data_IF_631538393736
#
_entry.id   IF_631538393736
#
_cell.length_a   1.000
_cell.length_b   1.000
_cell.length_c   1.000
_cell.angle_alpha   90.00
_cell.angle_beta   90.00
_cell.angle_gamma   90.00
#
_symmetry.space_group_name_H-M   'P 1'
#
loop_
_entity.id
_entity.type
_entity.pdbx_description
1 polymer ?
#
# COMPACT_ATOMS: atom_id res chain seq x y z
N UNK A 1 -11.62 35.03 -4.60
CA UNK A 1 -12.03 33.91 -5.37
C UNK A 1 -11.34 32.69 -6.37
N UNK A 2 -10.08 33.08 -6.85
CA UNK A 2 -9.13 32.11 -6.96
C UNK A 2 -9.16 31.05 -5.88
N UNK A 3 -8.79 30.68 -4.76
CA UNK A 3 -8.34 29.60 -3.56
C UNK A 3 -9.84 28.57 -3.98
N UNK A 4 -11.13 29.19 -4.08
CA UNK A 4 -12.33 28.55 -4.52
C UNK A 4 -12.39 27.62 -5.37
N UNK A 5 -12.18 28.35 -6.63
CA UNK A 5 -11.37 27.77 -7.80
C UNK A 5 -10.92 26.10 -7.85
N UNK A 6 -9.69 26.76 -7.46
CA UNK A 6 -8.54 26.08 -7.07
C UNK A 6 -8.81 24.57 -6.16
N UNK A 7 -9.84 24.70 -5.55
CA UNK A 7 -10.21 23.46 -4.36
C UNK A 7 -11.47 22.56 -5.30
N UNK A 8 -12.19 23.41 -6.06
CA UNK A 8 -12.90 22.49 -6.74
C UNK A 8 -12.31 22.05 -7.89
N UNK A 9 -11.12 22.48 -8.55
CA UNK A 9 -10.15 21.97 -9.69
C UNK A 9 -9.84 20.50 -8.71
N UNK A 10 -9.27 20.30 -8.00
CA UNK A 10 -8.51 19.34 -6.93
C UNK A 10 -9.28 18.34 -6.88
N UNK A 11 -10.79 18.83 -6.43
CA UNK A 11 -11.75 17.63 -5.78
C UNK A 11 -12.28 17.09 -7.43
N UNK A 12 -12.35 17.91 -8.31
CA UNK A 12 -12.72 17.52 -9.91
C UNK A 12 -11.51 15.87 -10.14
N UNK A 13 -10.23 16.51 -9.87
CA UNK A 13 -9.24 15.73 -10.43
C UNK A 13 -9.17 14.52 -9.69
N UNK A 14 -9.46 14.58 -8.05
CA UNK A 14 -9.77 13.47 -7.34
C UNK A 14 -10.99 12.47 -7.93
N UNK A 15 -12.04 12.85 -8.11
CA UNK A 15 -13.12 12.34 -9.22
C UNK A 15 -12.61 11.72 -9.93
N UNK A 16 -12.17 12.40 -10.92
CA UNK A 16 -11.46 11.82 -12.16
C UNK A 16 -10.99 10.28 -11.76
N UNK A 17 -10.04 10.63 -11.25
CA UNK A 17 -8.64 9.46 -11.00
C UNK A 17 -9.12 8.49 -10.26
N UNK A 18 -10.18 8.65 -9.40
CA UNK A 18 -10.99 7.42 -8.62
C UNK A 18 -11.89 6.79 -9.32
N UNK A 19 -12.96 7.50 -10.64
CA UNK A 19 -13.10 6.81 -11.82
C UNK A 19 -12.02 6.14 -12.34
N UNK A 20 -11.10 6.30 -13.14
CA UNK A 20 -9.87 5.58 -13.75
C UNK A 20 -9.23 4.47 -12.92
N UNK A 21 -8.77 5.21 -11.83
CA UNK A 21 -8.27 3.97 -10.89
C UNK A 21 -9.43 2.68 -10.51
N UNK A 22 -10.91 2.90 -10.30
CA UNK A 22 -11.93 1.70 -9.97
C UNK A 22 -11.87 1.14 -11.44
N UNK A 23 -11.60 1.68 -12.44
CA UNK A 23 -11.95 1.04 -13.86
C UNK A 23 -10.47 -0.03 -14.36
N UNK A 24 -9.56 0.79 -14.01
CA UNK A 24 -8.05 -0.18 -14.43
C UNK A 24 -7.79 -1.14 -13.66
N UNK A 25 -8.25 -1.33 -11.84
CA UNK A 25 -8.04 -2.01 -11.06
C UNK A 25 -9.11 -2.88 -10.21
N UNK A 26 -10.47 -3.06 -11.34
CA UNK A 26 -11.74 -3.35 -11.06
C UNK A 26 -12.13 -3.21 -9.75
N UNK A 27 -12.08 -2.05 -9.31
CA UNK A 27 -12.59 -1.48 -7.71
C UNK A 27 -13.96 -1.32 -7.51
N UNK A 28 -14.86 -1.54 -8.20
CA UNK A 28 -16.51 -1.27 -8.66
C UNK A 28 -17.24 -1.50 -7.38
N UNK A 29 -16.49 -2.91 -6.48
CA UNK A 29 -17.24 -3.00 -5.01
C UNK A 29 -16.35 -2.52 -4.09
N UNK A 30 -15.80 -1.57 -4.47
CA UNK A 30 -15.01 -0.69 -3.28
C UNK A 30 -15.33 1.11 -3.41
N UNK A 31 -15.48 1.28 -2.09
CA UNK A 31 -15.22 3.34 -2.00
C UNK A 31 -13.44 3.62 -2.33
N UNK A 32 -13.45 4.05 -3.06
CA UNK A 32 -12.10 4.55 -3.05
C UNK A 32 -11.54 6.25 -2.01
N UNK A 33 -11.03 5.84 -1.43
CA UNK A 33 -10.12 7.33 -0.38
C UNK A 33 -9.02 7.92 -0.64
N UNK A 34 -8.70 8.78 -0.57
CA UNK A 34 -6.87 9.24 -1.00
C UNK A 34 -6.32 9.61 0.72
N UNK A 35 -5.39 9.52 0.82
CA UNK A 35 -4.39 9.91 1.58
C UNK A 35 -3.19 10.68 1.18
N UNK A 36 -2.38 12.00 2.36
CA UNK A 36 -0.77 12.22 1.37
C UNK A 36 -0.01 11.14 1.77
N UNK A 37 -0.22 10.26 2.77
CA UNK A 37 0.77 9.12 3.58
C UNK A 37 -0.01 7.69 3.78
N UNK A 38 0.98 7.23 4.32
CA UNK A 38 0.65 6.07 4.69
C UNK A 38 -0.07 5.90 6.29
N UNK A 39 0.98 7.20 6.80
CA UNK A 39 1.08 7.69 8.54
C UNK A 39 -0.64 8.14 8.30
N UNK A 40 -0.94 9.61 7.67
CA UNK A 40 -1.89 9.83 7.72
C UNK A 40 -3.28 9.32 7.67
N UNK A 41 -3.06 8.03 6.49
CA UNK A 41 -3.97 6.70 6.01
C UNK A 41 -4.91 6.59 7.30
N UNK A 42 -3.08 5.83 8.27
CA UNK A 42 -3.11 4.65 9.78
C UNK A 42 -3.83 5.84 10.94
N UNK A 43 -3.41 7.32 10.96
CA UNK A 43 -4.42 7.80 11.37
C UNK A 43 -5.81 8.66 11.35
N UNK A 44 -5.87 8.46 10.57
CA UNK A 44 -7.54 8.77 9.65
C UNK A 44 -8.51 7.33 10.16
N UNK A 45 -7.85 6.09 9.82
CA UNK A 45 -8.78 4.95 10.33
C UNK A 45 -8.46 4.80 11.58
N UNK A 46 -7.31 5.00 12.49
CA UNK A 46 -7.78 5.10 13.68
C UNK A 46 -8.80 5.62 14.54
N UNK A 47 -8.84 7.32 13.88
CA UNK A 47 -9.80 7.87 14.22
C UNK A 47 -11.37 7.83 14.01
N UNK A 48 -11.47 6.98 12.61
CA UNK A 48 -12.54 6.45 12.33
C UNK A 48 -13.03 4.74 12.84
N UNK A 49 -12.46 4.05 13.19
CA UNK A 49 -13.03 3.03 14.24
C UNK A 49 -13.16 3.31 15.38
N UNK A 50 -12.03 4.19 16.43
CA UNK A 50 -12.29 4.81 17.53
C UNK A 50 -13.34 5.40 17.64
N UNK A 51 -14.23 6.30 16.79
CA UNK A 51 -15.80 7.05 16.61
C UNK A 51 -16.37 5.84 16.47
N UNK A 52 -16.45 4.64 16.16
CA UNK A 52 -17.43 4.16 15.51
C UNK A 52 -17.70 3.33 16.83
N UNK A 53 -16.34 2.63 17.40
CA UNK A 53 -16.41 1.84 19.17
C UNK A 53 -17.53 2.70 20.21
N UNK A 54 -16.96 4.13 19.65
CA UNK A 54 -17.48 5.17 20.82
C UNK A 54 -18.58 5.15 20.70
N UNK A 55 -19.44 5.09 19.52
CA UNK A 55 -20.89 4.89 18.91
C UNK A 55 -21.60 4.12 19.29
N UNK A 56 -21.07 2.28 18.93
CA UNK A 56 -21.45 1.53 19.83
C UNK A 56 -21.49 1.41 20.90
N UNK A 57 -20.38 1.54 21.52
CA UNK A 57 -20.75 1.56 22.90
C UNK A 57 -21.75 2.33 23.83
N UNK A 58 -21.60 3.92 23.54
CA UNK A 58 -22.81 4.69 23.58
C UNK A 58 -24.28 3.95 23.12
N UNK A 59 -24.46 3.45 22.36
CA UNK A 59 -25.47 2.67 21.68
C UNK A 59 -25.89 1.56 22.65
N UNK A 60 -24.88 0.35 23.17
CA UNK A 60 -25.25 -0.32 24.27
C UNK A 60 -25.55 0.37 25.80
N UNK A 61 -24.94 1.17 26.00
CA UNK A 61 -25.33 1.75 27.20
C UNK A 61 -26.18 2.76 27.32
N UNK A 62 -26.82 2.69 26.32
CA UNK A 62 -28.07 3.82 26.32
C UNK A 62 -29.15 3.22 26.34
N UNK A 63 -29.32 1.78 25.68
CA UNK A 63 -30.06 0.95 25.98
C UNK A 63 -30.19 0.18 27.28
N UNK A 64 -29.34 0.40 28.49
CA UNK A 64 -29.29 -0.77 29.45
C UNK A 64 -29.50 0.70 30.68
N UNK A 65 -28.83 1.61 30.08
CA UNK A 65 -29.26 3.09 31.51
C UNK A 65 -29.90 3.99 30.98
N UNK A 66 -30.41 4.58 32.22
CA UNK A 66 -31.20 6.15 31.78
C UNK A 66 -30.27 6.95 30.92
N UNK A 67 -30.98 7.85 30.56
CA UNK A 67 -30.08 9.32 29.33
C UNK A 67 -29.18 10.20 31.03
N UNK A 68 -29.66 10.20 31.89
CA UNK A 68 -29.05 10.63 33.09
C UNK A 68 -27.67 10.20 33.86
N UNK A 69 -27.65 9.07 33.39
CA UNK A 69 -26.26 8.15 33.72
C UNK A 69 -24.88 8.07 32.55
N UNK A 70 -25.31 8.45 31.15
CA UNK A 70 -24.19 8.71 29.94
C UNK A 70 -23.33 9.41 30.38
N UNK A 71 -23.46 10.48 31.32
CA UNK A 71 -22.16 11.47 31.45
C UNK A 71 -21.12 11.12 32.34
N UNK A 72 -21.72 9.55 32.81
CA UNK A 72 -20.48 9.51 33.42
C UNK A 72 -20.04 8.27 33.05
N UNK A 73 -19.69 7.63 31.51
CA UNK A 73 -18.55 6.67 31.43
C UNK A 73 -17.43 7.24 31.24
N UNK A 74 -16.47 5.66 31.80
CA UNK A 74 -15.59 5.64 32.57
C UNK A 74 -14.46 5.91 30.65
N UNK A 75 -13.72 7.21 30.53
CA UNK A 75 -13.12 7.77 29.53
C UNK A 75 -12.04 6.21 29.25
N UNK A 76 -12.48 4.93 28.83
CA UNK A 76 -11.42 4.08 28.23
C UNK A 76 -10.44 5.07 27.57
N UNK A 77 -9.15 4.94 28.06
CA UNK A 77 -8.13 5.00 27.60
C UNK A 77 -7.96 4.76 26.18
N UNK A 78 -8.62 4.72 25.33
CA UNK A 78 -8.02 4.15 23.74
C UNK A 78 -7.58 5.23 23.13
N UNK A 79 -6.36 5.36 23.10
CA UNK A 79 -5.11 6.39 22.58
C UNK A 79 -5.47 6.41 20.96
N UNK A 80 -5.71 7.24 20.21
CA UNK A 80 -6.34 7.18 18.25
C UNK A 80 -4.64 7.33 18.08
N UNK A 81 -4.15 6.03 17.00
CA UNK A 81 -3.25 5.88 16.71
C UNK A 81 -3.06 4.62 16.48
N UNK A 82 -3.35 3.19 17.45
CA UNK A 82 -3.05 2.26 17.15
C UNK A 82 -3.55 1.34 16.20
N UNK A 83 -3.96 1.65 15.36
CA UNK A 83 -4.57 0.67 14.19
C UNK A 83 -3.14 0.29 13.98
N UNK A 84 -3.13 -1.21 13.66
CA UNK A 84 -1.72 -1.88 13.24
C UNK A 84 -2.05 -1.95 11.74
N UNK A 85 -1.31 -1.25 10.66
CA UNK A 85 -0.92 -1.42 9.52
C UNK A 85 0.04 -2.71 9.08
N UNK A 86 -0.61 -3.59 8.66
CA UNK A 86 -0.34 -5.55 8.76
C UNK A 86 0.02 -4.94 7.35
N UNK A 87 1.18 -5.56 6.90
CA UNK A 87 1.88 -5.35 5.60
C UNK A 87 1.20 -7.12 5.11
N UNK A 88 0.67 -7.19 3.79
CA UNK A 88 0.43 -8.18 3.06
C UNK A 88 1.61 -9.14 2.63
N UNK A 89 2.34 -8.49 2.17
CA UNK A 89 3.57 -8.66 1.93
C UNK A 89 4.67 -8.85 2.85
N UNK A 90 4.97 -9.47 3.99
CA UNK A 90 6.10 -9.32 4.74
C UNK A 90 7.72 -9.61 4.63
N UNK A 91 8.03 -8.06 4.57
CA UNK A 91 8.96 -7.47 3.68
C UNK A 91 10.46 -7.99 4.37
N UNK A 92 10.23 -8.46 5.44
CA UNK A 92 11.63 -9.11 6.34
C UNK A 92 11.63 -10.36 5.65
N UNK A 93 10.62 -11.26 5.41
CA UNK A 93 10.70 -12.49 5.15
C UNK A 93 10.03 -13.47 3.78
N UNK A 94 9.77 -11.84 3.13
CA UNK A 94 9.53 -11.88 1.67
C UNK A 94 7.97 -13.34 1.01
N UNK A 95 7.10 -13.00 2.25
CA UNK A 95 5.99 -13.60 2.14
C UNK A 95 5.28 -13.31 2.03
N UNK A 96 4.04 -14.05 1.64
CA UNK A 96 2.39 -13.60 1.16
C UNK A 96 1.60 -13.77 2.40
N UNK A 97 1.43 -12.74 3.43
CA UNK A 97 0.48 -13.43 4.44
C UNK A 97 -0.97 -13.60 3.93
N UNK A 98 -1.85 -14.49 4.78
CA UNK A 98 -2.67 -14.37 4.18
C UNK A 98 -3.52 -13.42 4.74
N UNK A 99 -4.95 -12.90 3.89
CA UNK A 99 -5.32 -11.26 3.36
C UNK A 99 -6.54 -11.80 4.73
N UNK A 100 -7.05 -13.11 5.54
CA UNK A 100 -7.72 -13.25 6.66
C UNK A 100 -6.94 -12.90 8.15
N UNK A 101 -6.01 -13.07 8.11
CA UNK A 101 -4.82 -12.79 9.15
C UNK A 101 -4.60 -11.91 9.40
N UNK A 102 -3.96 -11.04 8.10
CA UNK A 102 -4.33 -9.64 7.89
C UNK A 102 -5.36 -8.55 8.50
N UNK A 103 -6.40 -9.08 8.16
CA UNK A 103 -7.65 -8.26 8.30
C UNK A 103 -7.94 -8.25 10.02
N UNK A 104 -7.04 -9.41 11.04
CA UNK A 104 -7.79 -9.78 11.97
C UNK A 104 -7.20 -8.81 12.69
N UNK A 105 -5.42 -8.25 12.68
CA UNK A 105 -4.55 -8.04 13.13
C UNK A 105 -4.90 -6.25 13.22
N UNK A 106 -5.68 -6.16 11.95
CA UNK A 106 -5.45 -4.41 11.64
C UNK A 106 -6.13 -4.33 10.47
N UNK A 107 -5.44 -2.92 9.69
CA UNK A 107 -5.45 -2.45 8.29
C UNK A 107 -4.80 -3.53 7.43
N UNK A 108 -5.26 -3.85 6.18
CA UNK A 108 -3.96 -4.73 5.26
C UNK A 108 -3.31 -3.84 4.56
N UNK A 109 -1.81 -3.30 4.43
CA UNK A 109 -0.95 -2.66 4.11
C UNK A 109 -0.74 -3.54 2.60
N UNK A 110 -1.34 -3.27 1.49
CA UNK A 110 -1.30 -3.50 -0.26
C UNK A 110 -0.48 -3.10 -0.70
N UNK A 111 0.56 -2.60 -0.08
CA UNK A 111 1.80 -1.15 -0.81
C UNK A 111 2.15 -1.69 -2.11
N UNK A 112 2.78 -3.78 -1.58
CA UNK A 112 3.70 -4.31 -2.52
C UNK A 112 2.90 -5.59 -2.98
N UNK A 113 1.62 -5.54 -2.81
CA UNK A 113 0.25 -6.18 -3.62
C UNK A 113 -0.30 -6.08 -4.27
N UNK A 114 -0.89 -4.87 -4.37
CA UNK A 114 -1.59 -4.25 -5.40
C UNK A 114 -1.13 -3.79 -6.85
N UNK A 115 -1.29 -3.66 -7.67
CA UNK A 115 -0.92 -3.78 -9.35
C UNK A 115 0.06 -4.72 -9.60
N UNK A 116 -0.03 -6.21 -8.72
CA UNK A 116 0.77 -7.08 -9.24
C UNK A 116 -0.38 -8.34 -9.49
N UNK A 117 0.60 -9.53 -9.78
CA UNK A 117 -0.08 -10.54 -10.11
C UNK A 117 -0.88 -11.25 -8.48
N UNK A 118 -0.86 -10.56 -7.41
CA UNK A 118 -1.65 -10.38 -6.48
C UNK A 118 -2.73 -9.87 -6.00
N UNK A 119 -2.63 -8.85 -7.08
CA UNK A 119 -4.17 -7.68 -7.43
C UNK A 119 -5.38 -8.53 -7.51
N UNK A 120 -5.44 -9.66 -7.91
CA UNK A 120 -7.14 -10.20 -8.16
C UNK A 120 -7.09 -11.27 -6.98
N UNK A 121 -6.56 -11.51 -6.35
CA UNK A 121 -6.62 -12.03 -4.78
C UNK A 121 -6.91 -11.25 -3.96
N UNK A 122 -5.93 -9.99 -3.82
CA UNK A 122 -6.69 -8.62 -3.07
C UNK A 122 -8.07 -8.13 -3.27
N UNK A 123 -8.45 -7.74 -4.66
CA UNK A 123 -9.49 -7.21 -4.54
C UNK A 123 -10.47 -8.78 -3.92
N UNK A 124 -10.38 -9.93 -4.60
CA UNK A 124 -11.36 -10.98 -3.89
C UNK A 124 -11.70 -10.85 -2.57
N UNK A 125 -10.57 -10.88 -1.72
CA UNK A 125 -10.65 -11.69 -0.01
C UNK A 125 -10.93 -9.89 0.74
N UNK A 126 -9.86 -9.18 0.19
CA UNK A 126 -10.01 -8.02 1.29
C UNK A 126 -11.06 -7.19 1.39
N UNK A 127 -11.29 -7.06 2.55
CA UNK A 127 -12.34 -5.89 2.84
C UNK A 127 -12.35 -4.52 2.65
N UNK A 128 -10.77 -4.22 3.74
CA UNK A 128 -10.43 -2.88 3.81
C UNK A 128 -8.95 -3.01 3.42
N UNK A 129 -8.32 -2.26 3.16
CA UNK A 129 -6.94 -2.07 2.42
C UNK A 129 -6.34 -0.65 2.06
N UNK A 130 -4.99 -0.29 2.49
CA UNK A 130 -4.34 0.59 1.96
C UNK A 130 -2.86 0.24 1.27
N UNK A 131 -3.35 1.51 0.26
CA UNK A 131 -1.74 1.29 -0.67
C UNK A 131 -1.83 2.11 -1.43
N UNK A 132 0.12 2.46 -1.50
CA UNK A 132 0.95 3.15 -2.00
C UNK A 132 0.77 3.29 -3.40
N UNK A 133 0.30 4.38 -4.46
CA UNK A 133 0.15 4.37 -5.60
C UNK A 133 1.64 4.53 -6.46
N UNK A 134 2.83 4.84 -5.76
CA UNK A 134 3.38 5.49 -6.39
C UNK A 134 5.19 3.85 -6.51
N UNK A 135 4.30 2.52 -6.14
CA UNK A 135 4.77 1.26 -6.44
C UNK A 135 4.80 0.52 -7.46
N UNK A 136 3.62 -0.18 -7.56
CA UNK A 136 3.21 -0.86 -8.55
C UNK A 136 2.32 -0.41 -9.61
N UNK A 137 1.48 0.50 -8.94
CA UNK A 137 0.78 1.18 -9.74
C UNK A 137 1.65 2.42 -10.72
N UNK A 138 3.16 2.55 -10.60
CA UNK A 138 3.64 3.90 -11.06
C UNK A 138 3.34 5.38 -11.38
N UNK A 139 2.44 5.57 -10.32
CA UNK A 139 1.85 7.14 -9.88
C UNK A 139 2.72 7.96 -9.57
N UNK A 140 1.90 8.60 -8.26
CA UNK A 140 2.54 9.65 -7.42
C UNK A 140 2.90 9.34 -5.79
N UNK A 141 3.89 9.72 -5.70
CA UNK A 141 4.40 9.27 -4.09
C UNK A 141 3.44 10.11 -3.14
N UNK A 142 3.12 10.68 -3.56
CA UNK A 142 2.09 11.64 -2.44
C UNK A 142 0.58 11.40 -2.34
N UNK A 143 0.55 9.96 -2.89
CA UNK A 143 -0.59 9.54 -3.16
C UNK A 143 -0.72 7.84 -2.43
N UNK A 144 -1.59 7.82 -1.42
CA UNK A 144 -2.06 6.71 -0.90
C UNK A 144 -3.58 6.14 -1.12
N UNK A 145 -3.77 5.21 -1.46
CA UNK A 145 -5.16 4.72 -1.91
C UNK A 145 -5.55 4.03 -0.40
N UNK A 146 -6.73 4.43 -0.29
CA UNK A 146 -7.52 3.66 0.96
C UNK A 146 -8.89 2.83 0.26
N UNK A 147 -9.05 1.67 0.17
CA UNK A 147 -10.22 1.08 -0.64
C UNK A 147 -10.97 0.53 0.74
N UNK A 148 -12.46 0.65 0.74
CA UNK A 148 -13.39 -0.37 1.29
C UNK A 148 -14.42 -0.88 1.05
N UNK A 149 -14.51 -1.93 1.15
CA UNK A 149 -15.73 -2.97 0.66
C UNK A 149 -16.96 -2.50 0.64
N UNK A 150 -17.83 -1.56 -0.35
CA UNK A 150 -19.11 -1.18 0.24
C UNK A 150 -20.07 -2.35 1.03
N UNK A 151 -19.92 -3.16 0.68
CA UNK A 151 -20.67 -4.18 1.04
C UNK A 151 -20.31 -4.81 2.58
N UNK A 152 -19.23 -4.34 3.14
CA UNK A 152 -18.79 -4.27 4.78
C UNK A 152 -19.13 -3.63 5.41
N UNK A 153 -19.67 -2.31 5.03
CA UNK A 153 -18.97 -0.83 5.73
C UNK A 153 -20.26 -0.51 5.28
N UNK A 154 -20.58 0.38 6.48
CA UNK A 154 -22.01 1.41 6.89
C UNK A 154 -21.92 2.57 6.13
N UNK A 155 -23.05 3.10 5.63
CA UNK A 155 -22.75 4.80 4.59
C UNK A 155 -22.16 5.87 5.65
N UNK A 156 -22.36 5.85 6.75
CA UNK A 156 -21.81 6.82 7.62
C UNK A 156 -20.45 7.02 7.93
N UNK A 157 -19.73 6.10 7.97
CA UNK A 157 -18.43 5.30 8.13
C UNK A 157 -18.10 6.08 6.31
N UNK A 158 -17.97 5.58 4.92
CA UNK A 158 -18.12 6.51 4.08
C UNK A 158 -18.13 7.89 4.38
N UNK A 159 -19.05 8.26 4.16
CA UNK A 159 -19.19 9.52 4.50
C UNK A 159 -18.38 10.43 5.23
N UNK A 160 -17.68 9.99 6.54
CA UNK A 160 -17.02 10.57 7.77
C UNK A 160 -15.27 10.39 6.91
N UNK A 161 -14.94 8.78 6.28
CA UNK A 161 -13.94 8.96 5.23
C UNK A 161 -14.10 10.06 4.31
N UNK A 162 -14.94 10.47 3.73
CA UNK A 162 -15.22 11.56 2.79
C UNK A 162 -14.88 13.00 3.13
N UNK A 163 -15.29 13.10 4.31
CA UNK A 163 -15.50 14.55 4.97
C UNK A 163 -13.91 14.48 5.60
N UNK A 164 -13.19 13.22 5.80
CA UNK A 164 -11.95 13.48 6.29
C UNK A 164 -10.97 13.77 4.77
N UNK A 165 -11.17 13.43 4.00
CA UNK A 165 -10.87 13.31 2.92
C UNK A 165 -10.44 14.83 1.99
N UNK A 166 -12.18 15.73 2.30
CA UNK A 166 -11.97 16.99 1.79
C UNK A 166 -10.94 17.71 2.74
N UNK A 167 -11.08 17.52 3.98
CA UNK A 167 -10.32 18.35 4.44
C UNK A 167 -8.45 18.41 4.44
N UNK A 168 -8.03 16.96 3.92
CA UNK A 168 -6.61 16.97 3.66
C UNK A 168 -6.13 18.12 2.49
N UNK A 169 -4.80 18.24 2.46
CA UNK A 169 -4.12 19.12 1.41
C UNK A 169 -3.55 17.76 0.51
N UNK A 170 -3.87 18.00 -0.87
CA UNK A 170 -3.02 17.14 -1.61
C UNK A 170 -2.00 17.38 -2.45
N UNK A 171 -1.54 18.30 -2.65
CA UNK A 171 -0.99 19.53 -3.47
C UNK A 171 -1.78 19.38 -5.43
N UNK A 172 -0.74 19.02 -5.68
CA UNK A 172 -1.27 18.47 -7.22
C UNK A 172 -1.29 17.85 -7.66
N UNK A 173 -0.90 16.41 -6.39
CA UNK A 173 -0.44 15.00 -6.63
C UNK A 173 -1.42 13.99 -7.70
N UNK A 174 -3.20 14.80 -7.22
CA UNK A 174 -4.26 14.27 -8.04
C UNK A 174 -3.56 14.28 -9.53
N UNK A 175 -3.70 15.72 -10.19
CA UNK A 175 -3.36 16.09 -11.36
C UNK A 175 -1.87 15.44 -11.85
N UNK A 176 -0.70 15.35 -11.06
CA UNK A 176 0.37 15.12 -11.63
C UNK A 176 -0.18 12.92 -11.93
N UNK A 177 -0.82 12.19 -11.34
CA UNK A 177 -1.24 11.30 -11.50
C UNK A 177 -2.07 10.63 -12.36
N UNK A 178 -3.05 11.80 -12.56
CA UNK A 178 -3.81 11.96 -14.16
C UNK A 178 -2.88 11.99 -15.45
N UNK A 179 -1.80 12.94 -15.28
CA UNK A 179 -1.32 13.02 -16.71
C UNK A 179 0.01 11.67 -16.95
N UNK A 180 0.20 10.76 -15.61
CA UNK A 180 1.07 9.81 -15.87
C UNK A 180 0.08 8.93 -16.24
N UNK A 181 -1.33 8.90 -16.11
CA UNK A 181 -2.34 7.56 -16.48
C UNK A 181 -2.35 8.07 -18.26
N UNK A 182 -2.41 9.64 -18.52
CA UNK A 182 -2.77 9.70 -19.82
C UNK A 182 -1.52 9.41 -21.09
N UNK A 183 -0.30 8.97 -20.63
CA UNK A 183 0.73 9.11 -21.11
C UNK A 183 0.54 7.32 -21.56
N UNK A 184 0.62 7.32 -23.12
CA UNK A 184 0.22 5.71 -23.88
C UNK A 184 1.24 5.06 -23.99
N UNK A 185 2.13 4.54 -23.13
CA UNK A 185 3.05 4.11 -22.85
C UNK A 185 2.67 3.94 -21.32
N UNK A 186 2.03 4.28 -20.52
CA UNK A 186 1.25 4.20 -18.85
C UNK A 186 0.57 2.41 -18.72
N UNK A 187 0.59 1.70 -18.51
CA UNK A 187 0.34 0.21 -18.35
C UNK A 187 0.54 -0.03 -16.58
N UNK A 188 -0.59 -0.10 -16.41
CA UNK A 188 -1.14 -0.18 -14.83
C UNK A 188 -0.30 -1.29 -13.95
N UNK A 189 -0.17 -2.20 -14.69
CA UNK A 189 0.35 -3.60 -13.55
C UNK A 189 1.93 -3.62 -14.14
N UNK A 190 2.40 -4.06 -12.38
CA UNK A 190 3.31 -4.87 -12.76
C UNK A 190 3.96 -6.05 -12.99
N UNK A 191 4.10 -6.74 -13.75
CA UNK A 191 3.76 -7.71 -14.51
C UNK A 191 4.97 -9.20 -13.94
N UNK A 192 6.22 -7.92 -13.81
CA UNK A 192 7.48 -9.06 -13.49
C UNK A 192 7.23 -10.10 -11.93
N UNK A 193 7.81 -11.24 -12.31
CA UNK A 193 8.09 -12.17 -11.38
C UNK A 193 8.86 -13.06 -11.37
N UNK A 194 9.64 -13.46 -9.90
CA UNK A 194 11.05 -13.37 -9.81
C UNK A 194 10.69 -14.74 -8.89
N UNK A 195 11.79 -15.69 -9.77
CA UNK A 195 11.56 -17.22 -9.11
C UNK A 195 13.15 -17.00 -7.84
N UNK A 196 13.17 -18.21 -7.42
CA UNK A 196 14.15 -18.60 -6.15
C UNK A 196 15.99 -18.06 -7.07
N UNK A 197 16.68 -17.22 -6.82
CA UNK A 197 17.41 -16.82 -7.19
C UNK A 197 18.78 -17.62 -6.59
N UNK A 198 19.78 -18.12 -6.90
CA UNK A 198 21.02 -18.36 -6.46
C UNK A 198 22.08 -18.06 -7.03
N UNK A 199 23.28 -17.35 -6.07
CA UNK A 199 24.64 -17.30 -6.81
C UNK A 199 25.39 -18.49 -6.02
N UNK A 200 26.36 -18.69 -6.97
CA UNK A 200 27.22 -19.72 -6.96
C UNK A 200 28.61 -18.59 -6.50
N UNK A 201 29.72 -19.56 -6.21
CA UNK A 201 30.92 -18.78 -5.79
C UNK A 201 31.33 -17.78 -6.54
N UNK A 202 31.74 -16.42 -6.59
CA UNK A 202 32.72 -16.02 -5.34
C UNK A 202 32.01 -16.11 -3.81
N UNK A 203 30.16 -15.42 -3.75
CA UNK A 203 29.51 -14.82 -2.96
C UNK A 203 28.54 -15.79 -2.64
N UNK A 204 28.20 -17.12 -2.13
CA UNK A 204 26.94 -17.58 -1.90
C UNK A 204 25.91 -16.87 -1.27
N UNK A 205 25.01 -16.30 -2.06
CA UNK A 205 24.08 -15.82 -1.77
C UNK A 205 22.65 -16.80 -2.45
N UNK A 206 21.80 -16.98 -1.42
CA UNK A 206 20.51 -17.12 -2.11
C UNK A 206 19.11 -16.56 -1.66
N UNK A 207 18.35 -15.77 -2.41
CA UNK A 207 16.98 -15.32 -2.10
C UNK A 207 16.21 -16.07 -1.51
N UNK A 208 15.46 -15.50 -0.69
CA UNK A 208 15.15 -15.90 1.29
C UNK A 208 13.70 -15.37 0.56
N UNK A 209 13.00 -14.75 -0.53
CA UNK A 209 11.62 -14.71 -0.46
C UNK A 209 11.04 -15.64 -1.14
N UNK A 210 9.38 -16.01 -1.02
CA UNK A 210 8.63 -16.53 -2.19
C UNK A 210 8.47 -16.44 -3.21
N UNK A 211 9.23 -17.35 -3.98
CA UNK A 211 8.75 -17.38 -5.60
C UNK A 211 7.72 -16.90 -6.11
N UNK A 212 8.32 -16.32 -7.45
CA UNK A 212 7.22 -15.28 -8.00
C UNK A 212 6.18 -13.70 -7.80
N UNK A 213 7.19 -13.38 -6.12
CA UNK A 213 7.17 -12.28 -6.33
C UNK A 213 7.89 -10.67 -7.39
N UNK A 214 7.43 -9.59 -7.23
CA UNK A 214 8.18 -8.76 -8.07
C UNK A 214 9.24 -8.31 -7.70
N UNK A 215 9.60 -8.85 -6.88
CA UNK A 215 11.13 -8.37 -5.98
C UNK A 215 11.99 -9.90 -5.83
N UNK A 216 13.70 -9.61 -5.32
CA UNK A 216 14.16 -10.73 -4.39
C UNK A 216 14.64 -10.09 -3.20
N UNK A 217 14.89 -10.81 -2.17
CA UNK A 217 15.35 -10.28 -1.04
C UNK A 217 16.53 -11.47 -0.85
N UNK A 218 17.53 -10.71 -0.26
CA UNK A 218 18.73 -11.78 0.24
C UNK A 218 19.51 -11.22 1.58
N UNK A 219 19.62 -12.15 2.30
CA UNK A 219 20.65 -11.56 3.65
C UNK A 219 21.62 -10.62 3.11
N UNK A 220 22.07 -9.51 3.68
CA UNK A 220 23.27 -9.10 2.99
C UNK A 220 24.24 -8.92 3.57
N UNK A 221 25.27 -9.77 2.55
CA UNK A 221 26.46 -10.35 2.95
C UNK A 221 27.12 -9.11 3.14
N UNK A 222 28.09 -9.52 4.57
CA UNK A 222 28.96 -8.82 5.09
C UNK A 222 30.18 -8.43 3.91
N UNK A 223 30.96 -6.97 4.42
CA UNK A 223 31.73 -6.07 3.63
C UNK A 223 31.64 -5.52 2.25
N UNK A 224 29.81 -5.55 1.90
CA UNK A 224 29.74 -4.96 0.70
C UNK A 224 29.42 -3.11 0.72
N UNK A 225 29.92 -2.49 0.07
CA UNK A 225 29.77 -0.92 0.64
C UNK A 225 28.46 -0.78 -0.35
N UNK A 226 27.60 -0.72 0.20
CA UNK A 226 25.98 -0.27 0.38
C UNK A 226 25.84 0.94 -0.43
N UNK A 227 26.64 2.13 -0.18
CA UNK A 227 26.91 3.39 -1.55
C UNK A 227 26.90 3.31 -2.39
N UNK A 228 27.04 1.96 -3.02
CA UNK A 228 27.73 2.04 -4.40
C UNK A 228 26.63 0.89 -5.28
N UNK A 229 25.29 0.86 -4.34
CA UNK A 229 24.38 0.30 -4.88
C UNK A 229 23.27 1.35 -6.13
N UNK A 230 22.88 0.20 -7.22
CA UNK A 230 21.81 1.09 -8.00
C UNK A 230 20.46 1.85 -7.23
N UNK A 231 19.80 2.22 -7.77
CA UNK A 231 18.98 2.93 -6.99
C UNK A 231 17.56 2.01 -6.88
N UNK A 232 16.97 0.73 -7.77
CA UNK A 232 16.43 -0.67 -7.77
C UNK A 232 17.10 -1.22 -6.65
N UNK A 233 18.10 -1.33 -6.13
CA UNK A 233 18.64 -2.19 -5.05
C UNK A 233 18.49 -1.54 -3.31
N UNK A 234 17.91 -1.99 -3.30
CA UNK A 234 17.53 -0.64 -1.61
C UNK A 234 17.50 -1.96 -0.25
N UNK A 235 19.03 -1.15 0.12
CA UNK A 235 18.94 -2.08 1.92
C UNK A 235 18.11 -1.64 2.97
N UNK A 236 17.12 -2.60 3.06
CA UNK A 236 16.09 -2.49 4.21
C UNK A 236 16.89 -2.81 5.80
N UNK A 237 16.53 -1.64 6.59
CA UNK A 237 16.94 -2.10 7.68
C UNK A 237 16.08 -3.14 8.74
N UNK A 238 17.20 -3.75 9.61
CA UNK A 238 17.07 -4.71 10.19
C UNK A 238 16.00 -5.89 10.49
N UNK A 239 16.20 -6.82 10.47
CA UNK A 239 17.77 -7.47 9.83
C UNK A 239 17.92 -6.58 8.58
N UNK A 240 19.35 -6.38 8.48
CA UNK A 240 20.32 -6.20 7.06
C UNK A 240 19.43 -6.83 6.01
N UNK A 241 18.76 -6.36 4.98
CA UNK A 241 18.97 -7.19 3.90
C UNK A 241 19.03 -6.47 2.60
N UNK A 242 19.02 -7.28 1.50
CA UNK A 242 19.05 -6.62 0.33
C UNK A 242 17.82 -6.93 -0.78
N UNK A 243 17.21 -5.69 -1.03
CA UNK A 243 15.83 -5.59 -1.88
C UNK A 243 16.43 -5.65 -3.56
N UNK A 244 16.01 -6.67 -4.61
CA UNK A 244 15.97 -6.33 -5.77
C UNK A 244 15.23 -6.17 -6.20
N UNK A 245 14.26 -4.85 -6.71
CA UNK A 245 13.15 -4.83 -7.09
C UNK A 245 12.94 -4.91 -8.74
N UNK A 246 12.09 -5.74 -9.18
CA UNK A 246 11.68 -5.81 -10.71
C UNK A 246 10.49 -5.05 -11.08
N UNK A 247 10.57 -4.25 -11.94
CA UNK A 247 9.79 -3.09 -12.67
C UNK A 247 9.39 -3.53 -14.20
N UNK A 248 8.59 -4.29 -14.31
CA UNK A 248 8.24 -4.69 -15.75
C UNK A 248 6.49 -4.46 -16.19
N UNK A 249 6.14 -3.24 -16.46
CA UNK A 249 4.92 -2.80 -17.09
C UNK A 249 4.12 -3.57 -17.75
N UNK A 250 2.39 -3.78 -17.49
CA UNK A 250 2.40 -4.64 -18.61
C UNK A 250 0.27 -4.77 -18.28
N UNK A 251 -0.18 -5.56 -18.53
CA UNK A 251 -1.56 -5.24 -18.07
C UNK A 251 -1.87 -6.57 -17.70
N UNK A 252 -3.32 -6.82 -16.91
CA UNK A 252 -3.55 -7.54 -15.85
C UNK A 252 -3.70 -9.35 -15.49
N UNK A 253 -3.35 -9.74 -17.06
CA UNK A 253 -3.10 -11.04 -17.63
C UNK A 253 -1.92 -11.25 -17.87
N UNK A 254 -1.06 -10.67 -17.75
CA UNK A 254 0.52 -10.72 -18.45
C UNK A 254 1.21 -10.89 -17.09
N UNK A 255 2.38 -12.01 -17.25
CA UNK A 255 3.81 -11.93 -16.18
C UNK A 255 4.80 -12.06 -17.10
N UNK A 256 5.46 -11.71 -16.75
CA UNK A 256 7.40 -12.31 -17.14
C UNK A 256 7.82 -11.91 -16.00
N UNK A 257 8.82 -13.54 -16.40
CA UNK A 257 10.10 -14.02 -15.47
C UNK A 257 11.55 -13.30 -15.87
N UNK A 258 11.52 -12.84 -14.66
CA UNK A 258 12.50 -11.76 -14.68
C UNK A 258 14.14 -12.04 -14.38
N UNK A 259 14.08 -13.28 -13.50
CA UNK A 259 14.94 -13.97 -12.51
C UNK A 259 16.19 -14.08 -13.72
N UNK A 260 16.77 -14.15 -14.41
CA UNK A 260 17.85 -14.28 -15.39
C UNK A 260 18.75 -12.64 -15.41
N UNK A 261 17.36 -11.65 -15.38
CA UNK A 261 17.86 -10.52 -15.72
C UNK A 261 18.47 -10.19 -14.39
N UNK A 262 17.73 -10.16 -13.21
CA UNK A 262 17.73 -10.09 -12.06
C UNK A 262 19.43 -10.71 -11.39
N UNK A 263 19.30 -11.89 -11.92
CA UNK A 263 20.64 -12.79 -11.60
C UNK A 263 21.89 -11.68 -12.08
N UNK A 264 22.33 -11.85 -13.38
CA UNK A 264 23.09 -11.16 -14.09
C UNK A 264 23.45 -9.48 -13.57
N UNK A 265 22.15 -8.67 -13.09
CA UNK A 265 22.43 -7.57 -12.62
C UNK A 265 22.65 -7.86 -10.76
N UNK A 266 22.44 -8.17 -10.20
CA UNK A 266 22.89 -8.76 -9.10
C UNK A 266 24.51 -8.88 -9.08
N UNK A 267 24.92 -9.44 -10.02
CA UNK A 267 26.48 -10.19 -10.13
C UNK A 267 26.88 -8.78 -10.63
N UNK A 268 26.55 -7.83 -11.60
CA UNK A 268 26.99 -7.06 -11.63
C UNK A 268 27.07 -6.24 -10.12
N UNK A 269 26.24 -5.90 -9.84
CA UNK A 269 26.37 -4.46 -8.55
C UNK A 269 27.29 -5.27 -7.09
N UNK A 270 27.56 -6.43 -7.30
CA UNK A 270 27.82 -7.28 -6.12
C UNK A 270 29.41 -7.05 -6.85
N UNK A 271 29.60 -7.34 -7.62
CA UNK A 271 31.09 -7.14 -8.20
C UNK A 271 31.93 -5.20 -8.00
N UNK A 272 30.66 -4.42 -8.54
CA UNK A 272 31.02 -3.05 -8.27
C UNK A 272 31.17 -2.63 -7.13
N UNK A 273 29.90 -3.31 -5.68
CA UNK A 273 30.56 -2.67 -4.51
C UNK A 273 31.76 -3.18 -4.05
N UNK A 274 32.07 -4.91 -4.49
CA UNK A 274 33.82 -5.38 -3.62
C UNK A 274 34.79 -4.70 -4.43
N UNK A 275 34.87 -3.50 -5.30
CA UNK A 275 35.59 -3.28 -6.09
C UNK A 275 36.07 -1.78 -5.57
N UNK A 276 35.09 -0.83 -5.02
CA UNK A 276 35.03 0.19 -4.19
C UNK A 276 35.11 0.18 -3.04
#
# INVERSE_FOLDING_TARGET
MAPQLATARAAAARDKLRGLLSRHYRLENYDLFFAPSLHIARVLLSQLFLRQEQARNQTRYASHYPVSELSVLPTLPMMAGNIALVEHIDMQHGRVRALSECQSQGVTDASESFATQLHKRLISDARLFVTRLDRHAALCSDLVLIALRTADFSTLVRSELRLFEQGLAFGGAAEQALAIMEDDDWRPFNIATVESIALEAPLLLRSIQQPGLPFALFPLPIGLNVSTFPQDIQVLSSPQRLRLRANVRGSVNKHLNVTNTLKTRLKEALIRSRNS
#
